data_IF_465052055346
#
_entry.id   IF_465052055346
#
_cell.length_a   1.000
_cell.length_b   1.000
_cell.length_c   1.000
_cell.angle_alpha   90.00
_cell.angle_beta   90.00
_cell.angle_gamma   90.00
#
_symmetry.space_group_name_H-M   'P 1'
#
loop_
_entity.id
_entity.type
_entity.pdbx_description
1 polymer ?
2 non-polymer ?
3 water ?
#
# COMPACT_ATOMS: atom_id res chain seq x y z
N UNK A 1 -23.65 12.84 2.23
CA UNK A 1 -23.15 12.09 1.03
C UNK A 1 -23.00 10.58 1.22
N UNK A 2 -22.96 10.09 2.48
CA UNK A 2 -23.08 8.63 2.60
C UNK A 2 -24.52 8.24 2.30
N UNK A 3 -24.71 7.34 1.34
CA UNK A 3 -26.04 6.93 0.94
C UNK A 3 -26.69 6.12 2.05
N UNK A 4 -27.98 6.37 2.32
CA UNK A 4 -28.67 5.75 3.45
C UNK A 4 -29.67 4.68 3.05
N UNK A 5 -29.98 4.58 1.75
CA UNK A 5 -30.77 3.46 1.23
C UNK A 5 -29.87 2.23 1.10
N UNK A 6 -30.49 1.06 0.92
CA UNK A 6 -29.76 -0.22 0.92
C UNK A 6 -28.76 -0.33 -0.22
N UNK A 7 -27.53 -0.73 0.11
CA UNK A 7 -26.46 -0.94 -0.87
C UNK A 7 -26.88 -1.90 -1.96
N UNK A 8 -27.67 -2.92 -1.60
CA UNK A 8 -28.13 -3.92 -2.54
C UNK A 8 -29.15 -3.41 -3.58
N UNK A 9 -29.67 -2.20 -3.37
CA UNK A 9 -30.46 -1.53 -4.42
C UNK A 9 -29.56 -1.15 -5.60
N UNK A 10 -28.30 -0.83 -5.32
CA UNK A 10 -27.34 -0.39 -6.35
C UNK A 10 -26.37 -1.49 -6.76
N UNK A 11 -26.09 -2.42 -5.85
CA UNK A 11 -25.08 -3.45 -6.07
C UNK A 11 -25.59 -4.87 -5.85
N UNK A 12 -25.14 -5.77 -6.71
CA UNK A 12 -25.39 -7.19 -6.55
C UNK A 12 -24.19 -7.77 -5.81
N UNK A 13 -24.42 -8.26 -4.59
CA UNK A 13 -23.33 -8.82 -3.79
C UNK A 13 -23.03 -10.26 -4.20
N UNK A 14 -21.79 -10.67 -3.97
CA UNK A 14 -21.34 -12.03 -4.20
C UNK A 14 -20.77 -12.57 -2.88
N UNK A 15 -20.48 -13.87 -2.83
CA UNK A 15 -19.92 -14.48 -1.62
C UNK A 15 -18.42 -14.77 -1.77
N UNK A 16 -17.76 -14.07 -2.68
CA UNK A 16 -16.31 -14.16 -2.85
C UNK A 16 -15.64 -13.09 -1.98
N UNK A 17 -14.64 -13.50 -1.19
CA UNK A 17 -13.92 -12.59 -0.31
C UNK A 17 -12.53 -12.30 -0.85
N UNK A 18 -12.17 -11.01 -0.90
CA UNK A 18 -10.84 -10.61 -1.34
C UNK A 18 -9.85 -10.63 -0.16
N UNK A 19 -10.29 -10.16 1.01
CA UNK A 19 -9.47 -10.25 2.21
C UNK A 19 -9.92 -9.43 3.42
N UNK A 20 -9.19 -9.61 4.53
CA UNK A 20 -9.56 -9.03 5.83
C UNK A 20 -8.81 -7.72 6.13
N UNK A 21 -9.57 -6.64 6.30
CA UNK A 21 -9.00 -5.33 6.58
C UNK A 21 -9.24 -4.81 7.97
N UNK A 22 -8.78 -5.56 8.98
CA UNK A 22 -8.83 -5.15 10.39
C UNK A 22 -10.26 -4.85 10.87
N UNK A 23 -10.86 -3.77 10.35
CA UNK A 23 -12.26 -3.44 10.63
C UNK A 23 -13.22 -4.37 9.92
N UNK A 24 -12.95 -4.64 8.64
CA UNK A 24 -13.91 -5.35 7.80
C UNK A 24 -13.37 -6.22 6.69
N UNK A 25 -14.15 -7.25 6.36
CA UNK A 25 -13.88 -8.10 5.21
C UNK A 25 -14.14 -7.36 3.92
N UNK A 26 -13.51 -7.80 2.83
CA UNK A 26 -13.67 -7.18 1.52
C UNK A 26 -14.31 -8.19 0.57
N UNK A 27 -15.44 -7.82 -0.02
CA UNK A 27 -16.21 -8.69 -0.90
C UNK A 27 -16.29 -8.13 -2.32
N UNK A 28 -16.41 -9.02 -3.30
CA UNK A 28 -16.71 -8.62 -4.67
C UNK A 28 -18.18 -8.22 -4.77
N UNK A 29 -18.48 -7.25 -5.63
CA UNK A 29 -19.85 -6.92 -5.96
C UNK A 29 -19.90 -6.33 -7.36
N UNK A 30 -21.11 -6.18 -7.89
CA UNK A 30 -21.31 -5.68 -9.25
C UNK A 30 -22.33 -4.58 -9.26
N UNK A 31 -21.97 -3.44 -9.84
CA UNK A 31 -22.92 -2.34 -10.00
C UNK A 31 -24.05 -2.83 -10.90
N UNK A 32 -25.28 -2.45 -10.58
CA UNK A 32 -26.46 -3.01 -11.26
C UNK A 32 -26.75 -2.38 -12.62
N UNK A 33 -26.52 -1.06 -12.75
CA UNK A 33 -26.76 -0.35 -14.00
C UNK A 33 -25.63 -0.67 -14.98
N UNK A 34 -24.41 -0.31 -14.62
CA UNK A 34 -23.22 -0.73 -15.36
C UNK A 34 -22.94 -2.19 -14.99
N UNK A 35 -22.02 -2.83 -15.69
CA UNK A 35 -21.64 -4.19 -15.32
C UNK A 35 -20.50 -4.25 -14.31
N UNK A 36 -19.85 -3.12 -14.07
CA UNK A 36 -18.54 -3.07 -13.40
C UNK A 36 -18.47 -3.87 -12.11
N UNK A 37 -17.43 -4.70 -12.00
CA UNK A 37 -17.12 -5.36 -10.74
C UNK A 37 -16.43 -4.37 -9.82
N UNK A 38 -16.82 -4.40 -8.55
CA UNK A 38 -16.31 -3.48 -7.55
C UNK A 38 -15.99 -4.25 -6.28
N UNK A 39 -15.26 -3.60 -5.37
CA UNK A 39 -14.93 -4.21 -4.08
C UNK A 39 -15.71 -3.49 -2.99
N UNK A 40 -16.25 -4.26 -2.05
CA UNK A 40 -17.07 -3.69 -0.97
C UNK A 40 -16.42 -4.03 0.38
N UNK A 41 -16.16 -2.98 1.17
CA UNK A 41 -15.57 -3.15 2.50
C UNK A 41 -16.61 -2.82 3.55
N UNK A 42 -16.98 -3.82 4.35
CA UNK A 42 -17.97 -3.67 5.43
C UNK A 42 -17.25 -3.27 6.71
N UNK A 43 -17.65 -2.14 7.30
CA UNK A 43 -17.14 -1.68 8.59
C UNK A 43 -18.32 -1.50 9.52
N UNK A 44 -18.22 -2.04 10.73
CA UNK A 44 -19.23 -1.77 11.74
C UNK A 44 -19.01 -0.35 12.25
N UNK A 45 -20.11 0.39 12.40
CA UNK A 45 -20.04 1.81 12.70
C UNK A 45 -19.39 2.08 14.06
N UNK A 46 -18.38 2.94 14.06
CA UNK A 46 -17.63 3.30 15.25
C UNK A 46 -16.85 4.57 14.92
N UNK A 47 -16.37 5.30 15.94
CA UNK A 47 -15.55 6.47 15.65
C UNK A 47 -14.42 6.14 14.68
N UNK A 48 -13.67 5.07 14.98
CA UNK A 48 -12.57 4.61 14.13
C UNK A 48 -12.99 4.36 12.69
N UNK A 49 -14.09 3.63 12.49
CA UNK A 49 -14.60 3.33 11.14
C UNK A 49 -15.00 4.60 10.40
N UNK A 50 -15.52 5.58 11.14
CA UNK A 50 -15.90 6.87 10.57
C UNK A 50 -14.65 7.67 10.15
N UNK A 51 -13.58 7.56 10.93
CA UNK A 51 -12.30 8.20 10.59
C UNK A 51 -11.71 7.58 9.32
N UNK A 52 -11.83 6.27 9.18
CA UNK A 52 -11.34 5.58 7.98
C UNK A 52 -12.04 6.08 6.72
N UNK A 53 -13.37 6.06 6.73
CA UNK A 53 -14.15 6.55 5.58
C UNK A 53 -13.78 8.00 5.27
N UNK A 54 -13.63 8.81 6.32
CA UNK A 54 -13.25 10.21 6.17
C UNK A 54 -11.88 10.33 5.49
N UNK A 55 -10.90 9.60 6.00
CA UNK A 55 -9.54 9.68 5.47
C UNK A 55 -9.43 9.10 4.07
N UNK A 56 -10.17 8.02 3.81
CA UNK A 56 -10.19 7.42 2.48
C UNK A 56 -10.88 8.33 1.45
N UNK A 57 -12.01 8.93 1.79
CA UNK A 57 -12.68 9.90 0.89
C UNK A 57 -11.69 11.00 0.52
N UNK A 58 -11.08 11.63 1.54
CA UNK A 58 -10.08 12.68 1.33
C UNK A 58 -8.95 12.25 0.40
N UNK A 59 -8.46 11.02 0.60
CA UNK A 59 -7.35 10.48 -0.21
C UNK A 59 -7.81 10.07 -1.62
N UNK A 60 -9.05 9.64 -1.72
CA UNK A 60 -9.62 9.18 -2.99
C UNK A 60 -9.58 10.33 -3.99
N UNK A 61 -8.96 10.09 -5.14
CA UNK A 61 -8.70 11.15 -6.15
C UNK A 61 -7.22 11.40 -6.39
N UNK A 62 -6.41 11.18 -5.36
CA UNK A 62 -4.95 11.34 -5.49
C UNK A 62 -4.34 10.25 -6.36
N UNK A 63 -3.09 10.45 -6.79
CA UNK A 63 -2.44 9.47 -7.65
C UNK A 63 -2.04 8.21 -6.90
N UNK A 64 -2.26 7.06 -7.52
CA UNK A 64 -1.87 5.75 -6.98
C UNK A 64 -2.51 5.45 -5.62
N UNK A 65 -3.78 5.82 -5.52
CA UNK A 65 -4.61 5.49 -4.37
C UNK A 65 -5.90 4.86 -4.90
N UNK A 66 -6.33 3.79 -4.26
CA UNK A 66 -7.55 3.08 -4.64
C UNK A 66 -8.75 3.99 -4.40
N UNK A 67 -9.54 4.21 -5.44
CA UNK A 67 -10.63 5.19 -5.39
C UNK A 67 -11.88 4.61 -4.71
N UNK A 68 -12.52 5.42 -3.86
CA UNK A 68 -13.87 5.13 -3.38
C UNK A 68 -14.88 5.51 -4.47
N UNK A 69 -15.91 4.68 -4.64
CA UNK A 69 -16.99 4.93 -5.61
C UNK A 69 -18.25 5.48 -4.92
N UNK A 70 -18.63 4.83 -3.83
CA UNK A 70 -19.80 5.21 -3.02
C UNK A 70 -19.52 4.78 -1.58
N UNK A 71 -20.25 5.38 -0.65
CA UNK A 71 -20.28 4.93 0.74
C UNK A 71 -21.74 4.81 1.18
N UNK A 72 -22.06 3.68 1.82
CA UNK A 72 -23.42 3.44 2.27
C UNK A 72 -23.44 3.32 3.78
N UNK A 73 -24.48 3.89 4.39
CA UNK A 73 -24.75 3.71 5.82
C UNK A 73 -26.00 2.84 5.93
N UNK A 74 -25.81 1.57 6.27
CA UNK A 74 -26.89 0.57 6.28
C UNK A 74 -27.04 -0.13 7.62
N UNK A 75 -28.16 -0.82 7.79
CA UNK A 75 -28.32 -1.79 8.88
C UNK A 75 -28.04 -3.18 8.33
N UNK A 76 -27.33 -4.00 9.09
CA UNK A 76 -27.00 -5.37 8.68
C UNK A 76 -27.04 -6.32 9.87
N UNK A 77 -28.02 -7.24 9.84
CA UNK A 77 -28.32 -8.12 10.97
C UNK A 77 -28.40 -7.34 12.29
N UNK A 78 -29.18 -6.26 12.28
CA UNK A 78 -29.43 -5.47 13.47
C UNK A 78 -28.29 -4.59 13.96
N UNK A 79 -27.21 -4.46 13.17
CA UNK A 79 -26.08 -3.61 13.53
C UNK A 79 -25.85 -2.54 12.46
N UNK A 80 -25.51 -1.33 12.89
CA UNK A 80 -25.24 -0.24 11.96
C UNK A 80 -23.88 -0.44 11.31
N UNK A 81 -23.82 -0.21 9.99
CA UNK A 81 -22.65 -0.51 9.18
C UNK A 81 -22.34 0.60 8.18
N UNK A 82 -21.06 0.80 7.92
CA UNK A 82 -20.60 1.63 6.81
C UNK A 82 -20.00 0.68 5.77
N UNK A 83 -20.45 0.81 4.52
CA UNK A 83 -19.96 0.01 3.41
C UNK A 83 -19.22 0.94 2.45
N UNK A 84 -17.91 0.70 2.29
CA UNK A 84 -17.12 1.44 1.31
C UNK A 84 -17.11 0.63 0.02
N UNK A 85 -17.64 1.22 -1.05
CA UNK A 85 -17.53 0.64 -2.37
C UNK A 85 -16.30 1.23 -3.04
N UNK A 86 -15.35 0.37 -3.39
CA UNK A 86 -14.11 0.79 -4.06
C UNK A 86 -14.03 0.20 -5.45
N UNK A 87 -13.16 0.78 -6.27
CA UNK A 87 -12.82 0.16 -7.55
C UNK A 87 -12.18 -1.19 -7.27
N UNK A 88 -12.47 -2.19 -8.10
CA UNK A 88 -11.91 -3.53 -7.90
C UNK A 88 -10.49 -3.59 -8.46
N UNK A 89 -9.55 -3.94 -7.60
CA UNK A 89 -8.15 -4.09 -7.97
C UNK A 89 -7.88 -5.56 -8.26
N UNK A 90 -8.09 -5.97 -9.50
CA UNK A 90 -8.01 -7.40 -9.85
C UNK A 90 -6.63 -7.83 -10.36
N UNK A 91 -5.66 -6.92 -10.29
CA UNK A 91 -4.27 -7.24 -10.60
C UNK A 91 -3.54 -7.93 -9.48
N UNK A 92 -4.09 -7.86 -8.27
CA UNK A 92 -3.48 -8.52 -7.12
C UNK A 92 -2.36 -7.71 -6.48
N UNK A 93 -1.59 -8.37 -5.62
CA UNK A 93 -0.60 -7.71 -4.78
C UNK A 93 0.71 -7.49 -5.51
N UNK A 94 1.35 -6.35 -5.21
CA UNK A 94 2.62 -5.94 -5.82
C UNK A 94 3.60 -7.11 -5.99
N UNK A 95 3.99 -7.72 -4.87
CA UNK A 95 5.03 -8.73 -4.88
C UNK A 95 4.59 -10.08 -5.47
N UNK A 96 3.28 -10.33 -5.53
CA UNK A 96 2.76 -11.51 -6.22
C UNK A 96 2.94 -11.39 -7.73
N UNK A 97 2.62 -10.21 -8.28
CA UNK A 97 2.89 -9.90 -9.67
C UNK A 97 4.36 -10.11 -10.02
N UNK A 98 5.24 -9.70 -9.12
CA UNK A 98 6.68 -9.77 -9.36
C UNK A 98 7.21 -11.20 -9.38
N UNK A 99 6.73 -12.05 -8.47
CA UNK A 99 7.15 -13.46 -8.47
C UNK A 99 6.51 -14.26 -9.61
N UNK A 100 5.48 -13.70 -10.25
CA UNK A 100 4.91 -14.26 -11.47
C UNK A 100 5.69 -13.79 -12.70
N UNK A 105 12.58 -10.36 -17.21
CA UNK A 105 13.53 -9.78 -16.26
C UNK A 105 12.87 -8.70 -15.39
N UNK A 106 13.38 -8.55 -14.17
CA UNK A 106 12.96 -7.46 -13.28
C UNK A 106 14.20 -6.64 -12.91
N UNK A 107 14.26 -5.42 -13.44
CA UNK A 107 15.45 -4.57 -13.33
C UNK A 107 15.33 -3.53 -12.24
N UNK A 108 16.46 -2.89 -11.92
CA UNK A 108 16.50 -1.84 -10.92
C UNK A 108 15.67 -0.63 -11.35
N UNK A 109 15.66 -0.34 -12.65
CA UNK A 109 14.87 0.75 -13.19
C UNK A 109 13.37 0.53 -12.98
N UNK A 110 12.93 -0.72 -13.12
CA UNK A 110 11.52 -1.05 -12.88
C UNK A 110 11.16 -0.85 -11.41
N UNK A 111 12.08 -1.21 -10.51
CA UNK A 111 11.89 -0.98 -9.08
C UNK A 111 11.78 0.51 -8.75
N UNK A 112 12.58 1.33 -9.42
CA UNK A 112 12.55 2.79 -9.26
C UNK A 112 11.19 3.33 -9.70
N UNK A 113 10.68 2.85 -10.83
CA UNK A 113 9.36 3.21 -11.31
C UNK A 113 8.29 2.92 -10.26
N UNK A 114 8.35 1.72 -9.66
CA UNK A 114 7.37 1.31 -8.65
C UNK A 114 7.46 2.19 -7.40
N UNK A 115 8.67 2.38 -6.88
CA UNK A 115 8.87 3.21 -5.70
C UNK A 115 8.46 4.66 -5.96
N UNK A 116 8.66 5.15 -7.19
CA UNK A 116 8.18 6.47 -7.57
C UNK A 116 6.66 6.52 -7.53
N UNK A 117 6.01 5.46 -8.02
CA UNK A 117 4.55 5.39 -7.96
C UNK A 117 4.06 5.45 -6.52
N UNK A 118 4.61 4.58 -5.66
CA UNK A 118 4.23 4.57 -4.24
C UNK A 118 4.52 5.92 -3.60
N UNK A 119 5.67 6.51 -3.93
CA UNK A 119 6.07 7.82 -3.42
C UNK A 119 5.09 8.95 -3.75
N UNK A 120 4.62 8.99 -4.99
CA UNK A 120 3.64 10.00 -5.42
C UNK A 120 2.37 9.91 -4.56
N UNK A 121 1.95 8.68 -4.28
CA UNK A 121 0.81 8.43 -3.40
C UNK A 121 1.03 9.01 -2.00
N UNK A 122 2.21 8.75 -1.42
CA UNK A 122 2.54 9.24 -0.09
C UNK A 122 2.77 10.76 -0.08
N UNK A 123 3.30 11.29 -1.19
CA UNK A 123 3.43 12.73 -1.34
C UNK A 123 2.05 13.39 -1.26
N UNK A 124 1.07 12.80 -1.95
CA UNK A 124 -0.29 13.34 -1.96
C UNK A 124 -0.87 13.35 -0.55
N UNK A 125 -0.83 12.20 0.11
CA UNK A 125 -1.37 12.08 1.47
C UNK A 125 -0.70 13.04 2.46
N UNK A 126 0.63 13.06 2.46
CA UNK A 126 1.39 13.90 3.41
C UNK A 126 1.18 15.40 3.20
N UNK A 127 1.09 15.82 1.94
CA UNK A 127 0.78 17.23 1.64
C UNK A 127 -0.65 17.58 2.04
N UNK A 128 -1.50 16.57 2.16
CA UNK A 128 -2.84 16.72 2.74
C UNK A 128 -2.87 16.34 4.24
N UNK A 129 -1.68 16.30 4.85
CA UNK A 129 -1.52 16.04 6.29
C UNK A 129 -2.16 14.74 6.78
N UNK A 130 -2.12 13.71 5.94
CA UNK A 130 -2.61 12.39 6.29
C UNK A 130 -1.42 11.43 6.30
N UNK A 131 -1.22 10.75 7.42
CA UNK A 131 -0.26 9.66 7.52
C UNK A 131 -1.04 8.35 7.37
N UNK A 132 -0.54 7.42 6.57
CA UNK A 132 -1.21 6.14 6.32
C UNK A 132 -0.99 5.19 7.50
N UNK A 133 0.29 5.00 7.85
CA UNK A 133 0.72 4.22 9.01
C UNK A 133 0.56 2.70 8.89
N UNK A 134 0.31 2.22 7.67
CA UNK A 134 0.16 0.78 7.45
C UNK A 134 0.59 0.40 6.03
N UNK A 135 1.63 1.05 5.53
CA UNK A 135 2.10 0.78 4.17
C UNK A 135 2.90 -0.53 4.22
N UNK A 136 2.35 -1.57 3.59
CA UNK A 136 2.93 -2.89 3.60
C UNK A 136 2.46 -3.68 2.38
N UNK A 137 3.20 -4.74 1.99
CA UNK A 137 2.96 -5.44 0.72
C UNK A 137 1.49 -5.72 0.37
N UNK A 138 0.70 -6.22 1.32
CA UNK A 138 -0.69 -6.59 1.04
C UNK A 138 -1.66 -5.39 0.88
N UNK A 139 -1.14 -4.18 1.04
CA UNK A 139 -1.91 -2.95 0.81
C UNK A 139 -1.49 -2.23 -0.46
N UNK A 140 -0.68 -2.90 -1.27
CA UNK A 140 -0.23 -2.34 -2.54
C UNK A 140 -0.72 -3.28 -3.64
N UNK A 141 -1.68 -2.81 -4.42
CA UNK A 141 -2.42 -3.65 -5.36
C UNK A 141 -2.34 -3.10 -6.77
N UNK A 142 -2.55 -3.97 -7.75
CA UNK A 142 -2.60 -3.60 -9.15
C UNK A 142 -4.04 -3.62 -9.64
N UNK A 143 -4.37 -2.72 -10.57
CA UNK A 143 -5.74 -2.59 -11.07
C UNK A 143 -6.14 -3.74 -11.99
N UNK A 144 -5.20 -4.27 -12.75
CA UNK A 144 -5.44 -5.39 -13.64
C UNK A 144 -4.20 -6.28 -13.74
N UNK A 145 -4.37 -7.43 -14.38
CA UNK A 145 -3.28 -8.36 -14.65
C UNK A 145 -2.56 -7.98 -15.95
N UNK A 146 -3.11 -7.02 -16.68
CA UNK A 146 -2.51 -6.55 -17.93
C UNK A 146 -1.23 -5.73 -17.70
N UNK A 147 -0.51 -5.48 -18.78
CA UNK A 147 0.79 -4.78 -18.75
C UNK A 147 0.65 -3.31 -18.36
N UNK A 148 -0.50 -2.70 -18.66
CA UNK A 148 -0.74 -1.28 -18.38
C UNK A 148 -1.30 -1.02 -16.97
N UNK A 149 -1.27 -2.04 -16.11
CA UNK A 149 -1.89 -1.95 -14.78
C UNK A 149 -1.26 -0.86 -13.93
N UNK A 150 -2.08 -0.25 -13.07
CA UNK A 150 -1.68 0.85 -12.22
C UNK A 150 -1.60 0.37 -10.77
N UNK A 151 -0.46 0.62 -10.13
CA UNK A 151 -0.26 0.27 -8.73
C UNK A 151 -0.93 1.30 -7.84
N UNK A 152 -1.71 0.85 -6.86
CA UNK A 152 -2.39 1.76 -5.94
C UNK A 152 -2.37 1.27 -4.49
N UNK A 153 -2.45 2.23 -3.56
CA UNK A 153 -2.45 1.97 -2.12
C UNK A 153 -3.87 2.02 -1.54
N UNK A 154 -4.23 1.02 -0.72
CA UNK A 154 -5.51 0.97 0.02
C UNK A 154 -5.33 0.89 1.54
N UNK A 155 -6.47 0.86 2.24
CA UNK A 155 -6.55 0.52 3.66
C UNK A 155 -6.14 1.69 4.54
N UNK A 156 -7.11 2.54 4.84
CA UNK A 156 -6.91 3.70 5.69
C UNK A 156 -7.46 3.47 7.10
N UNK A 157 -7.48 2.20 7.51
CA UNK A 157 -7.96 1.83 8.84
C UNK A 157 -7.05 2.28 9.97
N UNK A 158 -5.81 2.64 9.64
CA UNK A 158 -4.86 3.17 10.62
C UNK A 158 -4.43 4.59 10.30
N UNK A 159 -5.06 5.23 9.31
CA UNK A 159 -4.70 6.58 8.90
C UNK A 159 -5.00 7.59 9.98
N UNK A 160 -4.21 8.67 10.00
CA UNK A 160 -4.33 9.70 11.03
C UNK A 160 -4.16 11.06 10.35
N UNK A 161 -5.08 11.97 10.62
CA UNK A 161 -5.00 13.35 10.12
C UNK A 161 -4.06 14.13 11.01
N UNK A 162 -2.96 14.59 10.43
CA UNK A 162 -1.87 15.22 11.15
C UNK A 162 -2.00 16.75 11.07
N UNK A 185 2.89 13.28 14.12
CA UNK A 185 2.75 14.22 13.02
C UNK A 185 3.94 14.08 12.07
N UNK A 186 5.11 14.57 12.48
CA UNK A 186 6.33 14.35 11.70
C UNK A 186 6.68 12.90 11.92
N UNK A 187 6.41 12.41 13.14
CA UNK A 187 6.63 11.02 13.48
C UNK A 187 5.74 10.08 12.66
N UNK A 188 4.44 10.31 12.70
CA UNK A 188 3.48 9.46 11.97
C UNK A 188 3.82 9.40 10.48
N UNK A 189 4.21 10.54 9.92
CA UNK A 189 4.68 10.60 8.53
C UNK A 189 6.00 9.83 8.33
N UNK A 190 6.90 9.91 9.30
CA UNK A 190 8.18 9.21 9.20
C UNK A 190 8.03 7.68 9.24
N UNK A 191 6.92 7.20 9.82
CA UNK A 191 6.58 5.78 9.78
C UNK A 191 6.26 5.31 8.36
N UNK A 192 5.58 6.16 7.59
CA UNK A 192 5.33 5.89 6.16
C UNK A 192 6.64 5.81 5.37
N UNK A 193 7.58 6.69 5.71
CA UNK A 193 8.86 6.75 4.97
C UNK A 193 9.73 5.53 5.28
N UNK A 194 9.62 5.00 6.49
CA UNK A 194 10.26 3.73 6.87
C UNK A 194 9.71 2.59 6.02
N UNK A 195 8.38 2.57 5.87
CA UNK A 195 7.72 1.56 5.04
C UNK A 195 8.23 1.60 3.59
N UNK A 196 8.43 2.79 3.05
CA UNK A 196 8.97 2.92 1.69
C UNK A 196 10.35 2.30 1.58
N UNK A 197 11.18 2.48 2.61
CA UNK A 197 12.51 1.88 2.65
C UNK A 197 12.49 0.36 2.70
N UNK A 198 11.57 -0.20 3.48
CA UNK A 198 11.43 -1.65 3.59
C UNK A 198 10.90 -2.26 2.29
N UNK A 199 9.93 -1.61 1.66
CA UNK A 199 9.37 -2.09 0.40
C UNK A 199 10.42 -2.00 -0.71
N UNK A 200 11.16 -0.90 -0.73
CA UNK A 200 12.25 -0.71 -1.69
C UNK A 200 13.31 -1.81 -1.52
N UNK A 201 13.63 -2.13 -0.26
CA UNK A 201 14.60 -3.18 0.04
C UNK A 201 14.15 -4.52 -0.53
N UNK A 202 12.91 -4.89 -0.25
CA UNK A 202 12.36 -6.17 -0.72
C UNK A 202 12.22 -6.17 -2.25
N UNK A 203 11.87 -5.04 -2.84
CA UNK A 203 11.83 -4.91 -4.30
C UNK A 203 13.17 -5.23 -4.94
N UNK A 204 14.25 -4.79 -4.29
CA UNK A 204 15.59 -4.86 -4.86
C UNK A 204 16.28 -6.23 -4.70
N UNK A 205 15.76 -7.11 -3.85
CA UNK A 205 16.43 -8.39 -3.58
C UNK A 205 15.50 -9.59 -3.29
N UNK A 206 14.33 -9.35 -2.71
CA UNK A 206 13.33 -10.41 -2.51
C UNK A 206 13.14 -10.85 -1.06
N UNK A 207 13.94 -10.30 -0.15
CA UNK A 207 13.75 -10.54 1.29
C UNK A 207 13.83 -9.21 2.04
N UNK A 208 13.23 -9.14 3.25
CA UNK A 208 13.22 -7.89 3.98
C UNK A 208 14.49 -7.69 4.83
N UNK A 209 14.66 -6.48 5.41
CA UNK A 209 15.83 -6.19 6.24
C UNK A 209 15.63 -6.55 7.72
N UNK A 210 15.22 -7.77 7.99
CA UNK A 210 14.98 -8.23 9.37
C UNK A 210 15.94 -9.37 9.71
N UNK A 231 20.46 -4.37 9.92
CA UNK A 231 20.40 -4.94 8.58
C UNK A 231 21.68 -4.69 7.79
N UNK A 232 21.75 -5.25 6.58
CA UNK A 232 22.87 -5.04 5.67
C UNK A 232 22.45 -5.23 4.22
N UNK A 233 23.42 -5.22 3.31
CA UNK A 233 23.18 -5.46 1.89
C UNK A 233 23.99 -6.68 1.43
N UNK A 234 23.49 -7.90 1.72
CA UNK A 234 24.30 -9.10 1.48
C UNK A 234 24.45 -9.50 0.01
N UNK A 235 25.69 -9.81 -0.37
CA UNK A 235 25.98 -10.45 -1.66
C UNK A 235 25.43 -11.89 -1.66
N UNK A 236 25.16 -12.45 -2.85
CA UNK A 236 25.35 -11.88 -4.19
C UNK A 236 24.14 -11.09 -4.70
N UNK A 237 23.08 -11.01 -3.90
CA UNK A 237 21.85 -10.33 -4.31
C UNK A 237 22.05 -8.83 -4.51
N UNK A 238 22.84 -8.21 -3.63
CA UNK A 238 23.09 -6.76 -3.68
C UNK A 238 24.38 -6.38 -4.41
N UNK A 239 24.85 -7.26 -5.30
CA UNK A 239 26.13 -7.08 -5.97
C UNK A 239 26.12 -5.97 -7.03
N UNK A 240 25.14 -6.02 -7.93
CA UNK A 240 25.04 -5.06 -9.04
C UNK A 240 23.98 -3.97 -8.81
N UNK A 241 23.49 -3.85 -7.58
CA UNK A 241 22.56 -2.75 -7.23
C UNK A 241 23.38 -1.48 -7.03
N UNK A 242 22.88 -0.35 -7.54
CA UNK A 242 23.64 0.90 -7.54
C UNK A 242 23.80 1.50 -6.14
N UNK A 243 24.75 2.42 -6.03
CA UNK A 243 25.04 3.09 -4.75
C UNK A 243 23.92 4.03 -4.34
N UNK A 244 23.25 4.64 -5.32
CA UNK A 244 22.11 5.53 -5.05
C UNK A 244 20.95 4.78 -4.41
N UNK A 245 20.68 3.57 -4.89
CA UNK A 245 19.65 2.71 -4.30
C UNK A 245 19.95 2.42 -2.83
N UNK A 246 21.17 1.95 -2.56
CA UNK A 246 21.58 1.63 -1.20
C UNK A 246 21.60 2.87 -0.30
N UNK A 247 22.09 3.99 -0.84
CA UNK A 247 22.12 5.27 -0.12
C UNK A 247 20.71 5.70 0.30
N UNK A 248 19.77 5.67 -0.65
CA UNK A 248 18.39 6.07 -0.37
C UNK A 248 17.77 5.22 0.74
N UNK A 249 17.99 3.90 0.68
CA UNK A 249 17.47 2.97 1.68
C UNK A 249 18.06 3.23 3.07
N UNK A 250 19.36 3.52 3.13
CA UNK A 250 20.02 3.88 4.40
C UNK A 250 19.37 5.12 5.01
N UNK A 251 19.04 6.09 4.17
CA UNK A 251 18.43 7.35 4.61
C UNK A 251 16.97 7.18 5.05
N UNK A 252 16.33 6.10 4.61
CA UNK A 252 14.93 5.82 4.95
C UNK A 252 14.80 4.85 6.14
N UNK A 253 15.75 3.94 6.29
CA UNK A 253 15.70 2.95 7.37
C UNK A 253 16.40 3.42 8.65
N UNK A 254 16.79 4.69 8.71
CA UNK A 254 17.34 5.28 9.95
C UNK A 254 16.47 4.92 11.14
N UNK A 255 17.11 4.45 12.21
CA UNK A 255 16.40 4.07 13.43
C UNK A 255 15.78 5.27 14.14
N UNK A 256 16.45 6.42 14.07
CA UNK A 256 15.94 7.66 14.63
C UNK A 256 15.04 8.35 13.61
N UNK A 257 13.72 8.43 13.88
CA UNK A 257 12.75 9.01 12.95
C UNK A 257 13.02 10.44 12.47
N UNK A 258 13.70 11.25 13.27
CA UNK A 258 14.01 12.63 12.89
C UNK A 258 15.03 12.71 11.77
N UNK A 259 15.96 11.74 11.74
CA UNK A 259 16.99 11.66 10.70
C UNK A 259 16.43 11.09 9.39
N UNK A 260 15.24 10.51 9.43
CA UNK A 260 14.65 9.84 8.28
C UNK A 260 14.25 10.85 7.21
N UNK A 261 14.53 10.54 5.95
CA UNK A 261 14.12 11.37 4.82
C UNK A 261 12.63 11.72 4.84
N UNK A 262 12.31 12.95 4.45
CA UNK A 262 10.93 13.36 4.22
C UNK A 262 10.51 12.88 2.83
N UNK A 263 9.20 12.78 2.58
CA UNK A 263 8.71 12.37 1.26
C UNK A 263 9.24 13.28 0.15
N UNK A 264 9.28 14.58 0.43
CA UNK A 264 9.73 15.56 -0.57
C UNK A 264 11.23 15.40 -0.87
N UNK A 265 12.00 14.93 0.11
CA UNK A 265 13.40 14.55 -0.11
C UNK A 265 13.49 13.20 -0.84
N UNK A 266 12.60 12.27 -0.50
CA UNK A 266 12.50 10.99 -1.20
C UNK A 266 12.26 11.23 -2.69
N UNK A 267 11.26 12.06 -3.02
CA UNK A 267 10.90 12.33 -4.41
C UNK A 267 11.97 13.11 -5.19
N UNK A 268 12.79 13.89 -4.49
CA UNK A 268 13.87 14.66 -5.11
C UNK A 268 15.22 13.94 -5.18
N UNK A 269 15.27 12.71 -4.65
CA UNK A 269 16.48 11.90 -4.74
C UNK A 269 16.65 11.39 -6.18
N UNK A 270 17.87 11.52 -6.75
CA UNK A 270 18.12 11.10 -8.13
C UNK A 270 17.51 9.74 -8.52
N UNK A 271 17.58 8.76 -7.63
CA UNK A 271 17.06 7.43 -7.92
C UNK A 271 15.55 7.43 -8.17
N UNK A 272 14.84 8.37 -7.55
CA UNK A 272 13.40 8.53 -7.76
C UNK A 272 13.12 9.61 -8.80
N UNK A 273 13.73 10.78 -8.61
CA UNK A 273 13.57 11.91 -9.52
C UNK A 273 14.01 11.59 -10.95
N UNK A 274 15.08 10.81 -11.06
CA UNK A 274 15.59 10.35 -12.36
C UNK A 274 15.45 8.84 -12.46
N UNK A 275 14.26 8.33 -12.11
CA UNK A 275 13.98 6.89 -12.16
C UNK A 275 14.13 6.30 -13.56
N UNK A 276 14.00 7.15 -14.59
CA UNK A 276 14.02 6.72 -15.98
C UNK A 276 15.43 6.52 -16.54
N UNK A 277 16.47 6.94 -15.79
CA UNK A 277 17.86 6.72 -16.19
C UNK A 277 18.63 5.86 -15.17
N UNK A 278 17.90 5.16 -14.32
CA UNK A 278 18.47 4.17 -13.40
C UNK A 278 18.87 2.96 -14.25
N UNK A 279 20.02 2.32 -13.95
CA UNK A 279 20.47 1.25 -14.85
C UNK A 279 19.45 0.12 -14.99
N UNK A 280 19.37 -0.45 -16.19
CA UNK A 280 18.48 -1.57 -16.48
C UNK A 280 19.03 -2.90 -15.92
N UNK A 281 19.73 -2.81 -14.79
CA UNK A 281 20.45 -3.94 -14.21
C UNK A 281 19.51 -5.01 -13.65
N UNK A 282 19.58 -6.25 -14.19
CA UNK A 282 18.72 -7.35 -13.74
C UNK A 282 18.90 -7.71 -12.26
N UNK A 283 17.78 -7.91 -11.56
CA UNK A 283 17.77 -8.19 -10.12
C UNK A 283 17.37 -9.63 -9.82
N UNK A 284 17.55 -10.03 -8.57
CA UNK A 284 17.27 -11.41 -8.12
C UNK A 284 15.85 -11.59 -7.57
N UNK A 285 15.10 -10.50 -7.45
CA UNK A 285 13.85 -10.46 -6.67
C UNK A 285 12.83 -11.53 -7.04
N UNK A 286 12.53 -11.66 -8.33
CA UNK A 286 11.53 -12.63 -8.80
C UNK A 286 11.91 -14.07 -8.46
N UNK A 287 13.17 -14.43 -8.73
CA UNK A 287 13.72 -15.73 -8.38
C UNK A 287 13.64 -15.97 -6.88
N UNK A 288 14.13 -14.98 -6.12
CA UNK A 288 14.18 -15.06 -4.67
C UNK A 288 12.80 -15.25 -4.03
N UNK A 289 11.81 -14.55 -4.57
CA UNK A 289 10.43 -14.63 -4.06
C UNK A 289 9.82 -16.02 -4.27
N UNK A 290 9.92 -16.55 -5.48
CA UNK A 290 9.45 -17.89 -5.80
C UNK A 290 10.19 -18.93 -4.95
N UNK A 291 11.51 -18.76 -4.85
CA UNK A 291 12.36 -19.67 -4.07
C UNK A 291 12.00 -19.67 -2.58
N UNK A 292 11.62 -18.52 -2.05
CA UNK A 292 11.29 -18.35 -0.63
C UNK A 292 9.78 -18.17 -0.38
N UNK A 293 8.95 -18.61 -1.32
CA UNK A 293 7.49 -18.46 -1.22
C UNK A 293 6.91 -19.00 0.08
N UNK A 294 7.54 -20.03 0.64
CA UNK A 294 7.03 -20.71 1.84
C UNK A 294 7.14 -19.91 3.14
N UNK A 295 7.91 -18.81 3.15
CA UNK A 295 7.89 -17.89 4.31
C UNK A 295 7.47 -16.47 3.94
N UNK A 296 6.70 -16.30 2.87
CA UNK A 296 6.21 -14.96 2.52
C UNK A 296 5.19 -14.48 3.57
N UNK A 297 4.37 -15.41 4.07
CA UNK A 297 3.42 -15.10 5.15
C UNK A 297 4.14 -14.68 6.43
N UNK A 298 5.35 -15.21 6.66
CA UNK A 298 6.15 -14.84 7.83
C UNK A 298 6.66 -13.41 7.74
N UNK A 299 7.18 -13.02 6.59
CA UNK A 299 7.72 -11.66 6.42
C UNK A 299 6.61 -10.61 6.43
N UNK A 300 5.44 -10.97 5.90
CA UNK A 300 4.25 -10.12 5.97
C UNK A 300 3.80 -9.93 7.42
N UNK A 301 3.77 -11.04 8.17
CA UNK A 301 3.44 -11.01 9.59
C UNK A 301 4.46 -10.20 10.38
N UNK A 302 5.74 -10.36 10.06
CA UNK A 302 6.80 -9.62 10.72
C UNK A 302 6.67 -8.11 10.50
N UNK A 303 6.33 -7.71 9.28
CA UNK A 303 6.20 -6.29 8.96
C UNK A 303 4.95 -5.68 9.59
N UNK A 304 3.84 -6.41 9.57
CA UNK A 304 2.62 -6.01 10.28
C UNK A 304 2.94 -5.75 11.75
N UNK A 305 3.70 -6.66 12.35
CA UNK A 305 4.09 -6.54 13.76
C UNK A 305 4.95 -5.29 14.00
N UNK A 306 5.85 -4.99 13.07
CA UNK A 306 6.76 -3.85 13.20
C UNK A 306 6.02 -2.52 13.11
N UNK A 307 5.07 -2.46 12.16
CA UNK A 307 4.21 -1.28 12.01
C UNK A 307 3.29 -1.10 13.22
N UNK A 308 2.81 -2.20 13.79
CA UNK A 308 1.97 -2.14 14.99
C UNK A 308 2.71 -1.48 16.16
N UNK A 309 3.98 -1.85 16.36
CA UNK A 309 4.74 -1.33 17.51
C UNK A 309 5.13 0.14 17.32
N UNK A 310 5.25 0.58 16.08
CA UNK A 310 5.46 1.99 15.76
C UNK A 310 4.22 2.85 16.03
N UNK A 311 3.05 2.21 16.04
CA UNK A 311 1.80 2.91 16.35
C UNK A 311 1.50 3.00 17.86
N UNK A 312 2.30 2.34 18.70
CA UNK A 312 2.06 2.37 20.14
C UNK A 312 2.38 3.75 20.73
N UNK A 313 1.69 4.10 21.80
CA UNK A 313 1.89 5.36 22.50
C UNK A 313 3.26 5.40 23.17
N UNK A 314 3.58 4.33 23.90
CA UNK A 314 4.88 4.18 24.55
C UNK A 314 5.48 2.81 24.26
N UNK A 315 6.78 2.77 24.02
CA UNK A 315 7.47 1.54 23.63
C UNK A 315 8.82 1.38 24.34
N UNK A 316 9.31 0.14 24.34
CA UNK A 316 10.72 -0.22 24.50
C UNK A 316 10.85 -1.52 25.29
#
# INVERSE_FOLDING_TARGET
>A
EPKKYAVTDDYQLSKQVLGLGVNGKVLECFHRRTGQKCALKLLYDSPKARQEVDHHWQASGGPHIVCILDVYENMHHGKRCLLIIMECMEGGELFSRIQERGDQAFTEREAAEIMRDIGTAIQFLHSHNIAHRDVKPENLLYTSKEKDAVLKLTDFGFAKETTQNALQTPCYTPYYVAPEVLGPEKYDKSCDMWSLGVIMYILLCGFPPFYSNTGQAISPGMKRRIRLGQYGFPNPEWSEVSEDAKQLIRLLLKTDPTERLTITQFMNHPWINQSMVVPQTPLHTARVLQEDKDHWDEVKEEMTSALATMRVDYDQV
#
